data_IF_893011503334
#
_entry.id   IF_893011503334
#
_cell.length_a   1.000
_cell.length_b   1.000
_cell.length_c   1.000
_cell.angle_alpha   90.00
_cell.angle_beta   90.00
_cell.angle_gamma   90.00
#
_symmetry.space_group_name_H-M   'P 1'
#
loop_
_entity.id
_entity.type
_entity.pdbx_description
1 polymer ?
#
# COMPACT_ATOMS: atom_id res chain seq x y z
N UNK A 1 14.44 -2.45 -4.50
CA UNK A 1 16.01 -2.07 -4.05
C UNK A 1 16.33 -3.21 -2.87
N UNK A 2 15.40 -2.92 -1.93
CA UNK A 2 15.87 -3.49 -0.35
C UNK A 2 15.32 -4.86 -0.34
N UNK A 3 14.19 -5.50 -1.33
CA UNK A 3 13.90 -6.61 -1.22
C UNK A 3 14.72 -7.46 -2.24
N UNK A 4 15.69 -7.14 -3.29
CA UNK A 4 16.88 -7.71 -3.64
C UNK A 4 17.62 -8.00 -2.48
N UNK A 5 18.27 -6.44 -1.63
CA UNK A 5 19.32 -6.79 -0.75
C UNK A 5 18.94 -7.86 0.44
N UNK A 6 17.58 -7.73 1.12
CA UNK A 6 16.91 -8.43 1.54
C UNK A 6 17.02 -10.11 1.49
N UNK A 7 17.31 -10.74 0.44
CA UNK A 7 17.25 -11.99 0.16
C UNK A 7 18.35 -12.78 0.59
N UNK A 8 18.49 -13.90 1.35
CA UNK A 8 19.05 -14.96 1.78
C UNK A 8 19.28 -15.43 0.78
N UNK A 9 20.37 -16.47 0.21
CA UNK A 9 20.66 -16.82 -1.05
C UNK A 9 20.43 -18.70 -0.14
N UNK A 10 21.02 -19.18 0.90
CA UNK A 10 20.92 -20.04 1.84
C UNK A 10 19.58 -20.17 2.26
N UNK A 11 18.57 -21.32 2.18
CA UNK A 11 17.54 -21.50 3.08
C UNK A 11 17.59 -21.90 4.41
N UNK A 12 16.55 -21.66 5.21
CA UNK A 12 17.34 -21.89 6.45
C UNK A 12 16.90 -23.45 6.89
N UNK A 13 15.94 -24.49 5.81
CA UNK A 13 15.70 -25.71 6.06
C UNK A 13 16.44 -26.38 5.86
N UNK A 14 17.83 -25.95 4.48
CA UNK A 14 18.90 -26.91 4.08
C UNK A 14 19.80 -26.91 5.31
N UNK A 15 20.31 -28.68 5.22
CA UNK A 15 21.72 -29.15 6.28
C UNK A 15 22.71 -28.41 5.72
N UNK A 16 23.83 -28.32 6.27
CA UNK A 16 24.73 -27.86 6.31
C UNK A 16 26.06 -28.18 4.89
N UNK A 17 25.40 -29.31 4.62
CA UNK A 17 26.11 -29.91 3.43
C UNK A 17 25.25 -29.86 2.37
N UNK A 18 23.39 -29.51 2.72
CA UNK A 18 22.93 -29.42 1.59
C UNK A 18 22.75 -28.14 0.90
N UNK A 19 23.24 -26.59 1.91
CA UNK A 19 23.71 -25.57 2.08
C UNK A 19 25.25 -25.62 0.79
N UNK A 20 25.99 -26.37 1.04
CA UNK A 20 27.34 -26.21 0.27
C UNK A 20 27.19 -26.66 -1.03
N UNK A 21 26.28 -27.05 -1.34
CA UNK A 21 25.86 -27.56 -2.85
C UNK A 21 25.54 -26.33 -3.69
N UNK A 22 25.08 -25.33 -3.18
CA UNK A 22 24.62 -23.52 -3.50
C UNK A 22 26.25 -22.82 -3.83
N UNK A 23 26.37 -22.91 -5.49
CA UNK A 23 27.67 -22.13 -5.91
C UNK A 23 27.26 -21.02 -6.22
N UNK A 24 26.47 -20.32 -6.01
CA UNK A 24 26.17 -18.81 -6.49
C UNK A 24 25.02 -18.14 -6.20
N UNK A 25 24.80 -16.89 -6.73
CA UNK A 25 23.87 -15.94 -7.33
C UNK A 25 23.70 -15.24 -8.74
N UNK A 26 22.91 -15.49 -8.99
CA UNK A 26 22.37 -14.57 -10.25
C UNK A 26 21.14 -13.87 -10.80
N UNK A 27 21.23 -12.34 -10.99
CA UNK A 27 20.22 -11.60 -11.67
C UNK A 27 20.07 -11.68 -12.53
N UNK A 28 18.81 -12.45 -13.22
CA UNK A 28 18.32 -12.86 -14.74
C UNK A 28 17.94 -11.64 -15.02
N UNK A 29 18.11 -11.25 -16.48
CA UNK A 29 17.24 -9.87 -16.98
C UNK A 29 16.40 -10.66 -18.41
N UNK A 30 15.17 -10.11 -18.95
CA UNK A 30 14.56 -10.36 -19.83
C UNK A 30 14.37 -9.42 -20.70
N UNK A 31 14.66 -9.52 -21.80
CA UNK A 31 14.38 -7.80 -22.32
C UNK A 31 12.81 -8.06 -23.20
N UNK A 32 12.26 -8.34 -23.19
CA UNK A 32 10.89 -8.62 -23.70
C UNK A 32 10.25 -7.13 -24.02
N UNK A 33 10.07 -6.64 -23.00
CA UNK A 33 9.81 -4.94 -22.91
C UNK A 33 10.70 -4.35 -22.66
N UNK A 34 12.48 -4.18 -22.98
CA UNK A 34 13.33 -3.42 -22.66
C UNK A 34 14.10 -3.81 -23.84
N UNK A 35 13.51 -2.51 -24.86
CA UNK A 35 13.95 -2.10 -26.01
C UNK A 35 15.01 -1.29 -26.78
N UNK A 36 15.78 -0.32 -25.39
CA UNK A 36 16.96 0.22 -25.35
C UNK A 36 17.49 -0.30 -24.31
N UNK A 37 19.15 -0.06 -25.03
CA UNK A 37 19.74 -0.17 -23.76
C UNK A 37 20.22 0.80 -22.15
N UNK A 38 19.82 1.82 -22.72
CA UNK A 38 19.72 3.00 -21.73
C UNK A 38 18.34 2.13 -20.79
N UNK A 39 17.13 2.16 -21.17
CA UNK A 39 16.26 1.41 -20.69
C UNK A 39 16.66 0.11 -19.57
N UNK A 40 17.36 -0.69 -20.21
CA UNK A 40 17.99 -2.05 -19.72
C UNK A 40 19.10 -1.77 -18.12
N UNK A 41 20.30 -0.54 -18.64
CA UNK A 41 20.64 -0.14 -17.66
C UNK A 41 19.74 0.56 -15.94
N UNK A 42 18.36 0.93 -16.57
CA UNK A 42 17.52 1.40 -15.55
C UNK A 42 16.97 0.36 -15.12
N UNK A 43 16.94 -0.46 -15.96
CA UNK A 43 16.05 -1.84 -14.76
C UNK A 43 16.81 -2.20 -14.15
N UNK A 44 18.83 -2.75 -14.87
CA UNK A 44 19.58 -2.98 -14.09
C UNK A 44 19.75 -2.34 -12.56
N UNK A 45 20.39 -1.18 -12.73
CA UNK A 45 20.73 -0.56 -11.43
C UNK A 45 19.96 0.19 -10.71
N UNK A 46 20.19 0.63 -9.48
CA UNK A 46 20.83 0.16 -8.84
C UNK A 46 20.98 -1.73 -8.06
N UNK A 47 20.01 -1.71 -8.55
CA UNK A 47 19.72 -3.80 -8.16
C UNK A 47 20.69 -4.25 -8.06
N UNK A 48 21.63 -4.01 -9.23
CA UNK A 48 23.04 -4.57 -9.42
C UNK A 48 23.67 -4.96 -7.97
N UNK A 49 24.14 -3.66 -7.71
CA UNK A 49 24.85 -3.04 -6.62
C UNK A 49 24.44 -4.18 -5.14
N UNK A 50 23.29 -3.82 -5.10
CA UNK A 50 22.49 -4.74 -4.32
C UNK A 50 22.91 -6.58 -4.18
N UNK A 51 22.65 -7.53 -5.73
CA UNK A 51 22.94 -8.72 -5.47
C UNK A 51 24.62 -8.60 -5.50
N UNK A 52 25.21 -7.55 -6.06
CA UNK A 52 26.51 -7.89 -5.73
C UNK A 52 27.21 -8.00 -4.22
N UNK A 53 26.45 -7.05 -3.50
CA UNK A 53 26.49 -7.42 -1.99
C UNK A 53 26.13 -8.49 -1.23
N UNK A 54 25.26 -8.97 -1.55
CA UNK A 54 24.58 -10.77 -1.24
C UNK A 54 25.35 -11.78 -1.98
N UNK A 55 26.00 -11.63 -3.35
CA UNK A 55 26.97 -12.79 -3.47
C UNK A 55 28.45 -12.11 -3.01
N UNK A 56 28.61 -11.53 -2.18
CA UNK A 56 30.32 -11.34 -1.92
C UNK A 56 30.28 -10.90 -0.60
N UNK A 57 29.40 -10.48 0.37
CA UNK A 57 29.58 -9.99 1.73
C UNK A 57 29.02 -11.24 2.64
N UNK A 58 29.89 -11.25 3.71
CA UNK A 58 28.94 -12.55 4.55
C UNK A 58 27.44 -11.87 5.30
N UNK A 59 26.62 -12.88 5.56
CA UNK A 59 25.83 -12.69 6.10
C UNK A 59 25.58 -11.72 6.83
N UNK A 60 26.64 -12.02 8.26
CA UNK A 60 26.63 -10.98 9.51
C UNK A 60 26.73 -9.49 9.39
N UNK A 61 27.62 -9.23 8.06
CA UNK A 61 28.16 -7.84 7.64
C UNK A 61 26.66 -7.35 6.95
N UNK A 62 25.50 -7.69 6.62
CA UNK A 62 24.76 -7.36 5.85
C UNK A 62 24.12 -6.25 6.76
N UNK A 63 23.89 -4.83 6.24
CA UNK A 63 23.10 -3.59 7.30
C UNK A 63 22.32 -2.92 6.18
N UNK A 64 20.97 -2.83 6.05
CA UNK A 64 20.45 -2.15 5.05
C UNK A 64 20.75 -0.35 5.05
N UNK A 65 20.68 0.30 6.65
CA UNK A 65 21.35 1.80 6.52
C UNK A 65 22.53 1.65 6.11
N UNK A 66 23.16 0.66 6.62
CA UNK A 66 24.95 1.02 5.92
C UNK A 66 24.94 0.90 4.77
N UNK A 67 24.37 -0.26 4.07
CA UNK A 67 24.54 -0.22 2.76
C UNK A 67 23.64 0.66 0.93
N UNK A 68 21.92 1.53 1.94
CA UNK A 68 21.39 2.44 1.40
C UNK A 68 22.64 3.61 1.32
N UNK A 69 23.58 3.83 2.56
CA UNK A 69 24.35 5.15 2.72
C UNK A 69 25.55 5.26 1.58
N UNK A 70 26.00 3.80 1.59
CA UNK A 70 27.26 3.53 0.64
C UNK A 70 26.87 3.41 -0.97
N UNK A 71 25.75 3.21 -0.98
CA UNK A 71 24.84 3.10 -2.56
C UNK A 71 24.91 4.64 -2.95
N UNK A 72 24.76 5.56 -1.88
CA UNK A 72 24.50 6.86 -2.25
C UNK A 72 25.94 7.58 -2.96
N UNK A 73 27.22 7.04 -2.08
CA UNK A 73 28.43 7.18 -2.97
C UNK A 73 28.59 6.65 -4.21
N UNK A 74 28.06 5.27 -4.11
CA UNK A 74 28.68 4.42 -5.63
C UNK A 74 27.36 5.25 -6.86
N UNK A 75 26.68 5.97 -6.47
CA UNK A 75 26.11 6.48 -7.76
C UNK A 75 26.89 7.85 -8.49
N UNK A 76 27.95 8.63 -7.28
CA UNK A 76 28.66 9.56 -8.22
C UNK A 76 29.51 9.15 -8.92
N UNK A 77 29.71 7.32 -8.92
CA UNK A 77 30.89 6.32 -10.02
C UNK A 77 29.93 5.99 -11.27
N UNK A 78 28.89 5.58 -10.95
CA UNK A 78 27.57 5.19 -12.04
C UNK A 78 27.56 6.54 -12.85
N UNK A 79 27.56 7.67 -12.46
CA UNK A 79 26.91 9.36 -12.90
C UNK A 79 28.39 9.25 -13.24
N UNK A 80 29.85 9.18 -13.08
CA UNK A 80 30.90 9.36 -14.31
C UNK A 80 31.11 8.32 -15.10
N UNK A 81 30.31 7.09 -15.04
CA UNK A 81 30.25 6.22 -16.06
C UNK A 81 29.50 6.35 -17.10
N UNK A 82 28.59 7.55 -16.92
CA UNK A 82 27.29 7.40 -17.58
C UNK A 82 26.15 6.66 -17.34
N UNK A 83 26.20 5.65 -16.48
CA UNK A 83 25.08 4.90 -16.70
C UNK A 83 23.75 5.61 -16.36
N UNK A 84 22.68 5.23 -16.94
CA UNK A 84 21.09 5.45 -16.84
C UNK A 84 20.51 4.53 -15.36
N UNK A 85 20.76 4.68 -14.74
CA UNK A 85 20.39 4.18 -13.44
C UNK A 85 19.06 4.99 -12.83
N UNK A 86 17.65 3.50 -12.39
CA UNK A 86 16.75 4.07 -11.38
C UNK A 86 17.02 5.14 -10.29
N UNK A 87 16.28 6.40 -10.26
CA UNK A 87 16.48 7.20 -9.25
C UNK A 87 15.50 7.01 -8.07
N UNK A 88 14.98 6.02 -7.82
CA UNK A 88 13.54 5.50 -7.15
C UNK A 88 13.96 5.11 -5.65
N UNK A 89 15.57 5.26 -5.67
CA UNK A 89 16.41 5.04 -4.40
C UNK A 89 15.55 6.60 -3.53
N UNK A 90 15.63 7.73 -3.92
CA UNK A 90 15.42 8.66 -3.68
C UNK A 90 13.74 9.33 -3.63
N UNK A 91 12.60 7.98 -3.97
CA UNK A 91 11.36 8.35 -3.63
C UNK A 91 11.12 8.28 -2.39
N UNK A 92 10.10 9.06 -1.74
CA UNK A 92 9.82 9.02 -0.38
C UNK A 92 8.34 7.77 -0.50
N UNK A 93 8.20 7.27 0.31
CA UNK A 93 7.07 6.26 0.91
C UNK A 93 6.44 6.83 1.89
N UNK A 94 4.97 6.86 2.49
CA UNK A 94 4.33 7.41 3.09
C UNK A 94 3.75 6.24 3.77
N UNK A 95 3.35 5.89 5.20
CA UNK A 95 2.54 5.18 6.01
C UNK A 95 1.61 5.81 6.76
N UNK A 96 0.91 5.57 7.00
CA UNK A 96 -0.22 5.36 8.39
C UNK A 96 -0.49 4.99 9.68
N UNK A 97 0.01 5.14 10.73
CA UNK A 97 0.10 4.72 12.02
C UNK A 97 -0.02 5.51 13.50
N UNK A 98 -0.82 5.07 14.00
CA UNK A 98 -1.70 5.61 15.04
C UNK A 98 -2.31 7.13 14.66
N UNK A 99 -2.78 7.22 14.02
CA UNK A 99 -3.37 8.51 13.58
C UNK A 99 -2.69 9.64 13.19
N UNK A 100 -0.98 9.24 12.66
CA UNK A 100 -0.24 9.71 12.43
C UNK A 100 0.43 9.81 11.06
N UNK A 101 0.69 10.33 10.10
CA UNK A 101 1.41 10.26 8.67
C UNK A 101 2.91 9.80 9.09
N UNK A 102 3.30 9.21 8.48
CA UNK A 102 4.75 8.61 8.49
C UNK A 102 5.13 8.73 7.08
N UNK A 103 6.79 9.50 6.51
CA UNK A 103 7.16 9.46 5.69
C UNK A 103 8.49 9.10 5.94
N UNK A 104 8.75 7.94 4.86
CA UNK A 104 10.29 7.08 4.92
C UNK A 104 10.79 7.61 3.59
N UNK A 105 12.25 7.17 3.67
CA UNK A 105 13.31 7.23 2.56
C UNK A 105 14.10 5.95 2.54
N UNK A 106 14.55 5.62 1.50
CA UNK A 106 14.90 4.49 1.45
C UNK A 106 16.52 4.65 2.51
N UNK A 107 16.90 5.52 2.22
CA UNK A 107 18.13 5.84 2.30
C UNK A 107 17.79 7.10 4.45
N UNK A 108 17.97 6.18 5.53
CA UNK A 108 17.21 7.23 6.80
C UNK A 108 17.96 8.41 6.99
N UNK A 109 19.84 8.58 6.36
CA UNK A 109 20.13 9.70 6.11
C UNK A 109 19.72 10.94 5.70
N UNK A 110 19.07 11.06 4.56
CA UNK A 110 18.44 11.72 3.79
C UNK A 110 17.35 12.80 4.44
N UNK A 111 17.10 14.06 3.53
CA UNK A 111 16.19 14.71 4.34
C UNK A 111 15.12 14.68 3.47
N UNK A 112 13.34 14.14 4.14
CA UNK A 112 12.46 14.49 3.60
C UNK A 112 11.68 15.66 3.83
N UNK A 113 11.50 16.53 2.47
CA UNK A 113 10.96 17.87 3.16
C UNK A 113 9.39 17.84 2.53
N UNK A 114 8.67 18.26 3.34
CA UNK A 114 6.94 18.00 3.00
C UNK A 114 6.19 19.09 2.87
N UNK A 115 4.76 19.29 2.16
CA UNK A 115 3.83 20.53 2.41
C UNK A 115 2.72 19.98 2.85
N UNK A 116 1.96 20.24 3.54
CA UNK A 116 0.41 20.31 3.61
C UNK A 116 -0.56 20.62 2.93
N UNK A 117 -0.17 21.76 2.61
CA UNK A 117 -1.11 23.00 2.02
C UNK A 117 -1.61 22.40 0.65
N UNK A 118 -0.87 21.67 -0.09
CA UNK A 118 -0.96 20.86 -1.41
C UNK A 118 0.15 21.55 -2.21
N UNK A 119 1.13 22.62 -1.89
CA UNK A 119 2.08 23.80 -2.38
C UNK A 119 3.36 22.44 -2.96
N UNK A 120 4.01 22.57 -3.80
CA UNK A 120 5.23 21.89 -4.04
C UNK A 120 6.25 22.02 -2.77
N UNK A 121 6.87 20.91 -3.03
CA UNK A 121 8.21 21.26 -1.24
C UNK A 121 9.24 21.61 -2.09
N UNK A 122 10.19 22.25 -1.55
CA UNK A 122 11.30 23.33 -1.68
C UNK A 122 12.23 22.98 -0.87
N UNK A 123 13.51 23.66 -0.79
CA UNK A 123 14.40 23.63 -0.31
C UNK A 123 14.51 24.52 0.77
N UNK A 124 13.03 24.78 1.24
CA UNK A 124 12.84 25.62 2.56
C UNK A 124 11.80 25.12 3.08
N UNK A 125 10.99 23.98 2.59
CA UNK A 125 9.98 23.23 3.05
C UNK A 125 10.52 22.72 4.30
N UNK A 126 9.40 22.55 5.36
CA UNK A 126 9.51 22.00 6.67
C UNK A 126 10.55 20.69 6.16
N UNK A 127 11.17 20.19 7.01
CA UNK A 127 12.08 18.90 7.38
C UNK A 127 11.29 17.62 8.17
N UNK A 128 10.71 16.67 7.30
CA UNK A 128 10.14 15.93 8.21
C UNK A 128 10.92 15.40 8.97
N UNK A 129 10.95 15.67 10.89
CA UNK A 129 11.84 14.91 12.10
C UNK A 129 10.76 14.27 12.63
N UNK A 130 9.70 13.49 12.76
CA UNK A 130 8.61 13.09 13.24
C UNK A 130 7.34 12.83 12.75
N UNK A 131 6.52 11.56 12.72
CA UNK A 131 5.37 11.72 12.59
C UNK A 131 3.95 12.59 12.89
N UNK A 132 2.90 13.38 11.72
CA UNK A 132 2.23 14.18 12.56
C UNK A 132 1.15 13.90 12.34
N UNK A 133 0.21 14.12 12.83
CA UNK A 133 -1.65 14.05 12.77
C UNK A 133 -1.94 15.05 11.83
N UNK A 134 -3.02 14.44 11.04
CA UNK A 134 -3.67 15.26 10.47
C UNK A 134 -5.23 15.55 10.73
N UNK A 135 -5.78 16.55 10.96
CA UNK A 135 -6.94 17.16 11.97
C UNK A 135 -7.90 17.18 10.85
N UNK A 136 -8.11 17.90 9.71
CA UNK A 136 -8.77 18.04 8.32
C UNK A 136 -7.97 17.27 6.66
N UNK A 137 -8.76 17.40 5.77
CA UNK A 137 -8.83 17.20 4.73
C UNK A 137 -7.35 17.44 4.52
N UNK A 138 -6.34 17.13 3.79
CA UNK A 138 -5.09 17.32 3.74
C UNK A 138 -4.22 16.79 1.95
N UNK A 139 -4.16 17.98 1.40
CA UNK A 139 -2.79 17.00 0.53
C UNK A 139 -1.23 17.22 1.42
N UNK A 140 -0.69 16.14 1.40
CA UNK A 140 0.66 15.81 1.67
C UNK A 140 1.72 15.84 0.37
N UNK A 141 2.30 16.94 0.45
CA UNK A 141 3.39 16.44 -0.89
C UNK A 141 4.87 16.87 -0.23
N UNK A 142 5.84 15.28 -0.39
CA UNK A 142 6.64 15.06 0.20
C UNK A 142 8.02 14.50 -0.91
N UNK A 143 8.88 15.17 -0.76
CA UNK A 143 10.43 14.91 -1.77
C UNK A 143 11.58 14.92 -1.16
N UNK A 144 12.61 13.65 -1.31
CA UNK A 144 13.63 14.15 -0.68
C UNK A 144 14.82 15.52 -1.32
N UNK A 145 15.44 16.13 -0.71
CA UNK A 145 16.20 17.07 -0.44
C UNK A 145 17.78 16.82 -0.65
N UNK A 146 18.62 17.11 -1.53
CA UNK A 146 20.07 17.40 -0.66
C UNK A 146 20.14 18.97 -1.33
N UNK A 147 21.08 19.26 0.25
CA UNK A 147 21.05 20.98 0.26
C UNK A 147 20.17 21.89 -0.53
N UNK A 148 19.67 22.20 -1.77
CA UNK A 148 18.70 22.96 -2.11
C UNK A 148 18.46 22.28 -3.52
N UNK A 149 18.72 20.91 -4.12
CA UNK A 149 18.42 20.04 -5.14
C UNK A 149 17.43 19.18 -4.19
N UNK A 150 16.47 19.12 -4.86
CA UNK A 150 15.12 17.61 -5.50
C UNK A 150 15.81 16.59 -5.43
N UNK A 151 16.13 15.82 -5.09
CA UNK A 151 16.56 14.60 -5.60
C UNK A 151 16.15 13.33 -6.78
N UNK A 152 14.35 13.26 -5.71
CA UNK A 152 13.43 12.45 -5.77
C UNK A 152 11.81 13.08 -6.60
N UNK A 153 11.40 12.35 -6.69
CA UNK A 153 10.15 12.19 -7.19
C UNK A 153 9.04 12.77 -6.21
N UNK A 154 8.35 14.15 -6.33
CA UNK A 154 7.07 14.56 -5.40
C UNK A 154 6.35 13.39 -5.42
N UNK A 155 6.03 12.91 -3.91
CA UNK A 155 5.21 12.17 -3.44
C UNK A 155 3.74 12.56 -2.96
N UNK A 156 2.73 12.45 -3.69
CA UNK A 156 1.51 13.20 -3.27
C UNK A 156 0.67 12.24 -2.89
N UNK A 157 0.03 12.59 -1.56
CA UNK A 157 -1.00 11.67 -0.82
C UNK A 157 -1.98 12.78 -0.25
N UNK A 158 -3.44 12.47 -0.84
CA UNK A 158 -4.81 12.76 -0.16
C UNK A 158 -5.30 12.39 1.22
N UNK A 159 -5.25 12.54 2.02
CA UNK A 159 -5.72 12.54 3.20
C UNK A 159 -7.08 13.29 3.72
N UNK A 160 -8.31 11.95 3.72
CA UNK A 160 -9.43 12.14 4.21
C UNK A 160 -9.62 12.03 5.37
N UNK A 161 -9.94 12.99 6.43
CA UNK A 161 -10.49 12.71 7.86
C UNK A 161 -12.18 12.85 7.49
N UNK A 162 -12.44 11.52 8.48
CA UNK A 162 -13.62 11.48 8.49
C UNK A 162 -13.82 10.67 10.41
N UNK A 163 -14.52 10.04 10.71
CA UNK A 163 -15.10 9.62 12.17
C UNK A 163 -14.04 8.62 12.06
N UNK A 164 -13.91 7.72 11.23
CA UNK A 164 -13.55 6.32 11.29
C UNK A 164 -11.49 6.47 10.99
N UNK A 165 -11.20 7.80 10.71
CA UNK A 165 -9.69 7.87 10.11
C UNK A 165 -8.79 7.76 11.57
N UNK A 166 -7.86 6.66 11.39
CA UNK A 166 -6.94 6.78 12.36
C UNK A 166 -7.87 5.68 13.96
N UNK A 167 -9.00 5.23 13.49
CA UNK A 167 -9.64 4.02 14.43
C UNK A 167 -9.10 2.64 13.94
N UNK A 168 -9.03 1.75 15.18
CA UNK A 168 -8.98 0.34 15.18
C UNK A 168 -10.12 -0.44 14.26
N UNK A 169 -9.74 -1.44 13.85
CA UNK A 169 -10.98 -1.99 13.41
C UNK A 169 -10.18 -3.53 13.45
N UNK A 170 -10.78 -4.81 13.15
CA UNK A 170 -10.92 -5.74 13.83
C UNK A 170 -12.14 -6.76 12.24
N UNK A 171 -10.98 -7.58 11.78
CA UNK A 171 -11.72 -8.55 10.60
C UNK A 171 -11.00 -9.89 11.17
N UNK A 172 -12.51 -11.35 11.21
CA UNK A 172 -12.85 -12.20 11.06
C UNK A 172 -11.54 -12.91 10.20
N UNK A 173 -11.30 -12.30 9.10
CA UNK A 173 -9.94 -13.02 8.33
C UNK A 173 -9.13 -11.71 7.60
N UNK A 174 -7.99 -11.87 8.09
CA UNK A 174 -7.02 -10.58 7.32
C UNK A 174 -6.13 -11.24 6.38
N UNK A 175 -6.24 -10.39 4.93
CA UNK A 175 -5.55 -11.17 4.01
C UNK A 175 -4.51 -11.21 4.03
N UNK A 176 -3.44 -12.19 3.76
CA UNK A 176 -2.10 -12.47 3.62
C UNK A 176 -1.16 -11.84 2.54
N UNK A 177 -2.02 -11.25 1.41
CA UNK A 177 -1.57 -10.36 0.02
C UNK A 177 -1.67 -9.62 -0.22
N UNK A 178 -3.45 -8.96 0.04
CA UNK A 178 -3.84 -7.89 -0.13
C UNK A 178 -3.99 -7.21 1.09
N UNK A 179 -3.03 -6.69 1.84
CA UNK A 179 -3.38 -6.09 2.99
C UNK A 179 -3.42 -4.33 3.16
N UNK A 180 -3.69 -3.66 2.30
CA UNK A 180 -4.20 -2.42 1.87
C UNK A 180 -2.43 -1.89 2.76
N UNK A 181 -1.31 -2.81 2.57
CA UNK A 181 0.02 -2.23 2.94
C UNK A 181 0.04 -1.80 5.14
N UNK A 182 -0.96 -1.96 5.43
CA UNK A 182 -0.85 -1.24 6.90
C UNK A 182 -1.84 -1.38 7.75
N UNK A 183 -1.59 -1.52 9.45
CA UNK A 183 -2.83 -2.20 10.37
C UNK A 183 -4.46 -1.35 10.12
N UNK A 184 -4.26 0.27 9.71
CA UNK A 184 -5.22 0.98 9.54
C UNK A 184 -5.56 0.80 7.83
N UNK A 185 -5.64 -0.10 7.17
CA UNK A 185 -5.53 0.44 5.84
C UNK A 185 -6.84 0.43 5.21
N UNK A 186 -8.16 0.42 5.93
CA UNK A 186 -9.45 0.59 5.50
C UNK A 186 -10.02 2.28 6.41
N UNK A 187 -9.23 2.79 7.31
CA UNK A 187 -9.37 3.54 8.20
C UNK A 187 -7.91 4.87 8.22
N UNK A 188 -7.20 4.52 7.13
CA UNK A 188 -6.31 5.87 7.09
C UNK A 188 -6.17 6.94 6.33
N UNK A 189 -7.02 7.39 6.04
CA UNK A 189 -7.90 8.05 5.05
C UNK A 189 -7.68 8.58 3.45
N UNK A 190 -6.71 7.67 3.37
CA UNK A 190 -6.42 7.49 2.32
C UNK A 190 -7.04 6.25 0.97
N UNK A 191 -7.59 6.60 0.03
CA UNK A 191 -8.40 6.12 -1.14
C UNK A 191 -7.51 5.32 -2.12
N UNK A 192 -8.49 4.12 -2.96
CA UNK A 192 -7.72 3.74 -3.66
C UNK A 192 -7.84 3.82 -5.28
N UNK A 193 -7.61 3.94 -6.26
CA UNK A 193 -7.78 3.76 -7.40
C UNK A 193 -6.79 3.33 -8.32
N UNK A 194 -7.21 2.58 -9.51
CA UNK A 194 -7.03 1.59 -10.25
C UNK A 194 -5.45 1.05 -10.83
N UNK A 195 -4.68 2.78 -10.29
CA UNK A 195 -3.71 2.82 -10.29
C UNK A 195 -2.38 2.20 -8.96
N UNK A 196 -3.11 1.95 -8.24
CA UNK A 196 -2.59 1.86 -6.41
C UNK A 196 -3.18 0.94 -5.90
N UNK A 197 -2.52 -0.15 -6.00
CA UNK A 197 -2.72 -1.74 -5.66
C UNK A 197 -2.65 -1.50 -3.86
N UNK A 198 -1.62 -0.79 -3.40
CA UNK A 198 -1.60 -0.76 -1.90
C UNK A 198 -2.29 -0.58 -1.04
N UNK A 199 -3.35 0.30 -1.65
CA UNK A 199 -4.74 1.11 -0.62
C UNK A 199 -5.70 0.39 -1.24
N UNK A 200 -5.43 -0.95 -1.24
CA UNK A 200 -6.92 -2.24 -1.38
C UNK A 200 -6.39 -2.87 -0.60
N UNK A 201 -7.47 -3.51 0.51
CA UNK A 201 -7.70 -4.57 1.17
C UNK A 201 -8.53 -5.67 0.55
N UNK A 202 -8.20 -7.04 0.17
CA UNK A 202 -8.10 -7.48 -0.55
C UNK A 202 -8.47 -9.07 0.13
N UNK A 203 -9.91 -9.72 -0.59
CA UNK A 203 -9.85 -11.35 -0.11
C UNK A 203 -10.47 -11.81 -1.17
N UNK A 204 -10.45 -13.11 -1.13
CA UNK A 204 -10.65 -13.98 -2.14
C UNK A 204 -12.05 -15.28 -1.83
N UNK A 205 -13.40 -15.06 -2.35
CA UNK A 205 -14.44 -15.96 -1.85
C UNK A 205 -14.70 -16.14 -0.52
N UNK A 206 -14.79 -14.48 0.16
CA UNK A 206 -14.94 -14.55 1.55
C UNK A 206 -15.33 -12.94 1.40
N UNK A 207 -15.93 -12.78 2.45
CA UNK A 207 -16.61 -11.60 2.94
C UNK A 207 -15.52 -10.67 3.24
N UNK A 208 -15.61 -9.11 3.18
CA UNK A 208 -15.13 -7.97 3.97
C UNK A 208 -15.82 -7.54 5.12
N UNK A 209 -15.69 -7.83 6.18
CA UNK A 209 -16.05 -7.29 7.47
C UNK A 209 -15.41 -7.04 7.98
N UNK A 210 -14.95 -5.30 8.51
CA UNK A 210 -14.36 -4.70 9.55
C UNK A 210 -15.15 -4.37 10.70
N UNK A 211 -15.27 -4.59 11.85
CA UNK A 211 -15.82 -4.09 12.92
C UNK A 211 -14.69 -2.58 13.49
N UNK A 212 -14.72 -1.47 13.17
CA UNK A 212 -14.06 -0.21 13.79
C UNK A 212 -14.64 0.08 15.20
N UNK A 213 -13.88 0.15 15.64
CA UNK A 213 -14.01 1.13 17.27
C UNK A 213 -13.97 2.54 17.14
N UNK A 214 -14.92 3.46 17.45
CA UNK A 214 -14.61 4.51 17.73
C UNK A 214 -14.07 5.30 18.77
N UNK A 215 -14.06 4.20 20.00
CA UNK A 215 -13.68 4.54 20.90
C UNK A 215 -14.40 4.99 22.03
N UNK A 216 -15.59 5.70 21.56
CA UNK A 216 -16.91 6.53 22.22
C UNK A 216 -18.34 6.21 21.72
N UNK A 217 -19.83 6.55 21.84
CA UNK A 217 -20.90 6.36 20.94
C UNK A 217 -20.29 7.80 20.26
N UNK A 218 -20.67 7.50 19.16
CA UNK A 218 -20.54 8.34 17.35
C UNK A 218 -21.80 8.19 16.98
N UNK A 219 -22.19 9.77 16.99
CA UNK A 219 -23.07 10.16 15.51
C UNK A 219 -22.41 9.47 14.26
N UNK A 220 -23.19 9.22 13.68
CA UNK A 220 -22.92 9.23 12.09
C UNK A 220 -24.19 9.00 10.81
N UNK A 221 -24.58 9.95 10.42
CA UNK A 221 -25.55 9.72 8.48
C UNK A 221 -24.93 9.25 7.82
N UNK A 222 -23.82 8.96 7.55
CA UNK A 222 -23.17 8.40 5.78
C UNK A 222 -22.09 7.24 6.29
N UNK A 223 -21.67 5.93 5.11
CA UNK A 223 -20.79 5.49 5.24
C UNK A 223 -20.75 5.33 3.38
N UNK A 224 -19.71 5.50 3.07
CA UNK A 224 -18.83 5.53 1.63
C UNK A 224 -17.55 4.65 1.42
N UNK A 225 -17.30 4.09 0.66
CA UNK A 225 -16.52 3.51 0.34
C UNK A 225 -16.46 2.68 -1.21
N UNK A 226 -15.16 2.23 -1.98
CA UNK A 226 -15.06 1.80 -2.83
C UNK A 226 -14.44 0.33 -3.20
N UNK A 227 -14.85 -0.10 -4.45
CA UNK A 227 -14.64 -1.42 -4.89
C UNK A 227 -14.34 -1.32 -5.96
N UNK A 228 -12.53 -2.06 -6.82
CA UNK A 228 -12.06 -2.55 -7.84
C UNK A 228 -13.25 -3.41 -8.63
N UNK A 229 -13.45 -2.86 -9.79
CA UNK A 229 -14.09 -4.02 -11.10
C UNK A 229 -12.60 -4.47 -11.88
N UNK A 230 -12.49 -5.29 -12.00
CA UNK A 230 -11.56 -5.94 -13.08
C UNK A 230 -11.50 -7.30 -12.91
N UNK A 231 -12.54 -7.89 -13.82
CA UNK A 231 -13.30 -8.85 -13.87
C UNK A 231 -11.68 -10.13 -14.77
N UNK A 232 -10.62 -9.32 -15.28
CA UNK A 232 -10.12 -9.93 -16.53
C UNK A 232 -8.93 -10.42 -15.41
N UNK A 233 -8.98 -9.89 -14.29
CA UNK A 233 -8.00 -10.15 -13.05
C UNK A 233 -8.72 -10.33 -11.92
N UNK A 234 -9.76 -11.11 -12.39
CA UNK A 234 -11.02 -12.22 -11.26
C UNK A 234 -11.01 -11.06 -10.06
N UNK A 235 -11.39 -9.53 -10.27
CA UNK A 235 -11.93 -8.87 -9.23
C UNK A 235 -12.77 -8.64 -9.30
N UNK A 236 -13.55 -8.85 -8.62
CA UNK A 236 -15.23 -8.46 -8.56
C UNK A 236 -15.85 -7.34 -7.28
N UNK A 237 -16.73 -6.25 -8.11
CA UNK A 237 -17.13 -6.08 -6.87
C UNK A 237 -18.18 -6.91 -5.64
N UNK A 238 -18.41 -6.29 -4.69
CA UNK A 238 -19.15 -7.38 -3.80
C UNK A 238 -21.28 -7.79 -4.45
N UNK A 239 -21.66 -8.27 -4.12
CA UNK A 239 -22.92 -8.52 -4.54
C UNK A 239 -23.66 -7.74 -3.94
N UNK A 240 -23.58 -7.16 -2.53
CA UNK A 240 -24.23 -6.15 -1.58
C UNK A 240 -23.43 -5.64 -0.70
N UNK A 241 -23.77 -4.82 -0.37
CA UNK A 241 -23.08 -4.19 1.47
C UNK A 241 -24.04 -4.08 2.20
N UNK A 242 -23.26 -3.91 3.37
CA UNK A 242 -24.45 -3.68 4.50
C UNK A 242 -23.59 -2.92 5.90
N UNK A 243 -24.45 -2.13 6.45
CA UNK A 243 -24.00 -1.02 7.65
C UNK A 243 -24.71 -1.90 8.84
N UNK A 244 -23.75 -1.49 9.78
CA UNK A 244 -24.56 -2.15 11.44
C UNK A 244 -23.53 -1.53 12.48
N UNK A 245 -24.73 -0.95 13.22
CA UNK A 245 -23.66 -0.29 14.80
C UNK A 245 -24.26 -1.02 16.02
N UNK A 246 -23.23 -1.32 16.98
CA UNK A 246 -23.39 -1.65 18.36
C UNK A 246 -22.47 -0.63 18.80
N UNK A 247 -23.48 -0.31 20.13
CA UNK A 247 -22.72 0.13 21.78
C UNK A 247 -21.65 -0.91 22.46
N UNK A 248 -21.50 -2.22 22.41
CA UNK A 248 -21.03 -3.23 22.67
C UNK A 248 -20.00 -4.16 22.06
N UNK A 249 -19.82 -3.76 20.65
CA UNK A 249 -19.37 -4.58 19.88
C UNK A 249 -19.16 -6.12 19.78
N UNK A 250 -20.80 -6.58 20.50
CA UNK A 250 -21.57 -8.19 20.43
C UNK A 250 -22.48 -7.92 19.29
N UNK A 251 -23.65 -7.00 20.26
CA UNK A 251 -25.19 -7.08 19.30
C UNK A 251 -24.97 -5.66 18.52
N UNK A 252 -25.25 -6.21 17.01
CA UNK A 252 -25.48 -5.55 16.09
C UNK A 252 -26.47 -5.52 15.23
N UNK A 253 -27.02 -4.25 14.94
CA UNK A 253 -28.27 -3.76 14.35
C UNK A 253 -27.72 -2.93 13.06
N UNK A 254 -28.65 -4.02 11.94
CA UNK A 254 -28.48 -3.23 11.22
C UNK A 254 -29.17 -1.87 10.47
N UNK A 255 -28.62 -1.27 9.81
CA UNK A 255 -29.23 0.47 9.36
C UNK A 255 -29.38 0.38 8.21
N UNK A 256 -27.99 0.01 7.31
CA UNK A 256 -28.65 -0.05 5.72
C UNK A 256 -28.45 -1.27 5.40
N UNK A 257 -28.35 -1.44 3.63
CA UNK A 257 -28.09 -2.25 2.77
C UNK A 257 -28.31 -1.87 1.55
N UNK A 258 -27.34 -2.16 0.77
CA UNK A 258 -27.45 -1.96 -0.92
C UNK A 258 -26.72 -3.22 -1.46
N UNK A 259 -27.74 -3.56 -2.19
CA UNK A 259 -27.12 -4.17 -3.75
C UNK A 259 -26.41 -4.03 -4.77
N UNK A 260 -25.95 -4.52 -5.23
CA UNK A 260 -25.36 -3.98 -6.14
C UNK A 260 -25.03 -5.06 -7.41
N UNK A 261 -25.62 -4.45 -8.56
CA UNK A 261 -25.03 -5.11 -9.77
C UNK A 261 -24.02 -5.37 -10.52
N UNK A 262 -23.20 -5.98 -9.73
CA UNK A 262 -21.69 -6.68 -9.83
C UNK A 262 -21.59 -7.46 -11.71
N UNK A 263 -22.86 -8.04 -11.98
CA UNK A 263 -22.72 -8.89 -12.96
C UNK A 263 -23.06 -8.11 -13.66
N UNK A 264 -23.85 -7.12 -13.83
CA UNK A 264 -23.78 -6.01 -14.83
C UNK A 264 -22.70 -5.22 -15.22
N UNK A 265 -21.61 -5.29 -14.51
CA UNK A 265 -20.14 -4.17 -14.36
C UNK A 265 -19.45 -4.15 -15.66
N UNK A 266 -18.65 -3.49 -16.30
CA UNK A 266 -18.36 -3.92 -17.64
C UNK A 266 -16.68 -2.90 -17.77
N UNK A 267 -15.97 -3.34 -18.18
CA UNK A 267 -14.29 -2.60 -18.02
C UNK A 267 -13.81 -2.79 -17.19
N UNK A 268 -12.10 -1.87 -16.65
CA UNK A 268 -11.78 -1.62 -15.68
C UNK A 268 -12.59 -0.64 -15.14
N UNK A 269 -12.61 -0.58 -13.53
CA UNK A 269 -13.56 0.72 -12.72
C UNK A 269 -13.35 0.42 -11.30
N UNK A 270 -13.12 1.60 -10.84
CA UNK A 270 -13.60 1.93 -9.31
C UNK A 270 -15.31 2.55 -9.03
N UNK A 271 -15.80 1.54 -8.57
CA UNK A 271 -16.79 1.85 -8.28
C UNK A 271 -17.09 2.15 -6.71
N UNK A 272 -18.09 3.36 -6.38
CA UNK A 272 -18.19 4.15 -5.16
C UNK A 272 -19.71 3.79 -4.65
N UNK A 273 -19.74 3.33 -3.48
CA UNK A 273 -20.62 2.87 -2.91
C UNK A 273 -21.43 3.48 -1.27
N UNK A 274 -22.42 3.95 -1.71
CA UNK A 274 -22.75 5.34 -0.37
C UNK A 274 -23.61 4.44 0.07
N UNK A 275 -23.94 4.45 1.85
CA UNK A 275 -24.74 3.76 2.40
C UNK A 275 -25.43 5.09 3.28
N UNK A 276 -26.57 5.64 2.98
CA UNK A 276 -27.42 6.75 3.90
C UNK A 276 -27.67 5.89 5.48
N UNK A 277 -27.19 6.86 6.75
CA UNK A 277 -27.60 5.87 8.00
C UNK A 277 -27.75 7.18 8.76
N UNK A 278 -29.13 8.15 8.57
CA UNK A 278 -29.27 9.44 9.41
C UNK A 278 -29.89 8.47 10.41
N UNK A 279 -29.36 9.77 11.66
CA UNK A 279 -29.45 9.13 13.03
C UNK A 279 -28.91 8.36 13.74
N UNK A 280 -27.78 7.62 12.66
CA UNK A 280 -27.32 6.51 13.33
C UNK A 280 -26.09 7.39 14.86
N UNK A 281 -25.88 5.89 15.87
CA UNK A 281 -25.17 6.44 16.67
C UNK A 281 -24.90 4.86 17.80
N UNK A 282 -23.55 5.10 17.66
CA UNK A 282 -22.65 3.91 18.40
C UNK A 282 -21.28 3.78 18.82
N UNK A 283 -20.96 3.37 19.10
CA UNK A 283 -19.38 3.37 19.66
C UNK A 283 -18.51 2.38 18.73
N UNK A 284 -19.41 0.96 17.62
CA UNK A 284 -18.70 0.24 16.71
C UNK A 284 -19.63 0.30 15.81
N UNK A 285 -18.92 0.42 14.66
CA UNK A 285 -19.52 0.26 13.30
C UNK A 285 -18.70 -0.63 12.74
N UNK A 286 -20.47 -1.94 12.11
CA UNK A 286 -19.79 -3.12 11.46
C UNK A 286 -19.73 -2.82 9.79
N UNK A 287 -18.81 -2.74 8.98
CA UNK A 287 -19.23 -2.54 7.80
C UNK A 287 -19.12 -4.25 6.87
N UNK A 288 -19.70 -4.30 6.04
CA UNK A 288 -20.27 -5.78 5.54
C UNK A 288 -19.83 -5.89 3.59
N UNK A 289 -19.02 -6.41 3.18
CA UNK A 289 -19.10 -6.70 1.77
C UNK A 289 -19.41 -7.77 1.39
N UNK A 290 -20.15 -8.13 0.59
CA UNK A 290 -20.96 -9.61 0.61
C UNK A 290 -20.32 -9.85 -0.88
N UNK A 291 -19.28 -10.74 -1.08
CA UNK A 291 -18.55 -11.71 -1.41
C UNK A 291 -19.28 -11.89 -3.14
N UNK A 292 -18.98 -11.35 -4.29
CA UNK A 292 -19.09 -12.24 -5.39
C UNK A 292 -19.42 -13.68 -5.26
N UNK A 293 -18.79 -14.42 -4.66
CA UNK A 293 -18.58 -15.83 -4.33
C UNK A 293 -17.89 -16.42 -5.49
N UNK A 294 -17.82 -17.47 -6.06
CA UNK A 294 -17.84 -18.11 -7.35
C UNK A 294 -18.02 -17.52 -8.83
N UNK A 295 -16.35 -17.61 -9.50
CA UNK A 295 -16.46 -16.48 -10.94
C UNK A 295 -17.65 -17.87 -11.86
N UNK A 296 -18.56 -17.00 -12.30
CA UNK A 296 -19.39 -17.84 -13.19
C UNK A 296 -18.48 -18.49 -14.40
N UNK A 297 -19.28 -20.13 -15.22
CA UNK A 297 -18.35 -20.33 -15.97
C UNK A 297 -18.19 -19.41 -17.15
N UNK A 298 -18.47 -18.44 -17.54
CA UNK A 298 -18.34 -18.23 -18.96
C UNK A 298 -17.39 -17.06 -18.88
N UNK A 299 -16.63 -16.72 -17.43
CA UNK A 299 -15.83 -15.58 -17.37
C UNK A 299 -14.41 -16.16 -17.04
N UNK A 300 -13.50 -15.23 -17.33
CA UNK A 300 -11.97 -15.46 -16.89
C UNK A 300 -11.99 -15.91 -15.35
N UNK A 301 -11.20 -16.99 -15.19
CA UNK A 301 -11.08 -17.85 -14.15
C UNK A 301 -12.25 -18.31 -13.32
N UNK A 302 -13.38 -18.48 -14.27
CA UNK A 302 -14.32 -19.96 -13.96
C UNK A 302 -14.63 -20.62 -13.22
N UNK A 303 -15.26 -21.03 -12.13
CA UNK A 303 -15.05 -21.94 -10.99
C UNK A 303 -14.22 -21.63 -9.89
N UNK A 304 -13.17 -20.58 -10.38
CA UNK A 304 -12.50 -19.96 -8.78
C UNK A 304 -13.10 -19.06 -8.21
N UNK A 305 -12.54 -18.46 -7.15
CA UNK A 305 -13.11 -17.66 -5.77
C UNK A 305 -13.07 -16.64 -6.87
N UNK A 306 -13.77 -15.34 -6.67
CA UNK A 306 -13.59 -14.22 -7.31
C UNK A 306 -13.11 -13.20 -6.00
N UNK A 307 -11.96 -12.33 -6.45
CA UNK A 307 -11.58 -11.21 -5.55
C UNK A 307 -12.50 -10.35 -5.05
N UNK A 308 -12.25 -9.72 -3.93
CA UNK A 308 -13.26 -8.95 -3.33
C UNK A 308 -12.03 -7.46 -2.55
N UNK A 309 -11.72 -6.09 -3.27
CA UNK A 309 -11.19 -5.31 -2.62
C UNK A 309 -11.85 -3.97 -2.45
N UNK A 310 -11.44 -3.76 -1.36
CA UNK A 310 -12.30 -2.43 -0.01
C UNK A 310 -11.02 -1.60 0.15
N UNK A 311 -11.26 -0.57 -0.40
CA UNK A 311 -10.27 0.66 0.08
C UNK A 311 -10.86 1.47 1.38
N UNK A 312 -10.91 2.69 1.79
CA UNK A 312 -11.05 3.10 2.77
C UNK A 312 -12.61 3.31 3.52
N UNK A 313 -12.69 2.70 4.65
CA UNK A 313 -14.45 2.90 5.15
C UNK A 313 -14.23 4.34 5.67
N UNK A 314 -15.19 5.37 4.86
CA UNK A 314 -15.22 6.83 5.21
C UNK A 314 -16.52 7.07 5.90
N UNK A 315 -16.97 7.84 7.12
CA UNK A 315 -17.99 7.65 8.17
C UNK A 315 -18.14 9.44 8.26
N UNK A 316 -19.45 9.47 7.63
CA UNK A 316 -19.32 11.18 8.07
C UNK A 316 -20.76 11.66 8.59
#
# INVERSE_FOLDING_TARGET
>A
LEKVYSYEPIPTELTPEEAARILGVQGNIWTEYIKTPEYLEYMVYPRACALAEIAWSAKDKKNWPDFARRLRAHFVRLDAMNVNYAKSYYDVSTSFSNGKVKLEALDPSLKIRFTTDGSQPSATSKIFDAPFSISKNTTVKAAVFEKDKQMGKVRTVEYLVHKASGKPYTMPRIPDKYTGGEQYALTNGVTGNIKTWGNWVGLVNRDIDPVIDFGKPTGFSRVTTHFVNSKVSWIYPPRGVEVYVSDDGQNFKLLASKEIAAEAMQGISVETVVLDTPGAKGRYLKFVAKTFGVIPENAAGAGNGAWCFVDEVIVE
#
